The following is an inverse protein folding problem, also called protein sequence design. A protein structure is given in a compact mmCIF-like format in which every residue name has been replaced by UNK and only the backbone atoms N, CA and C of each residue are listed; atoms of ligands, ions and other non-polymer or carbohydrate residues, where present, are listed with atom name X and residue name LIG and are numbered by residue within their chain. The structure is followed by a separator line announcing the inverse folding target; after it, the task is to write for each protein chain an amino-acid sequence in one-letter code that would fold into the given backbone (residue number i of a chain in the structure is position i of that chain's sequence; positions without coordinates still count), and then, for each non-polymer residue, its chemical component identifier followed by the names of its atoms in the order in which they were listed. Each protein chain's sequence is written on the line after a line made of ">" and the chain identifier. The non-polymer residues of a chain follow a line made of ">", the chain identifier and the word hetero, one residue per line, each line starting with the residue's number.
data_IF_911277415334
#
_entry.id   IF_911277415334
#
_cell.length_a   1.000
_cell.length_b   1.000
_cell.length_c   1.000
_cell.angle_alpha   90.00
_cell.angle_beta   90.00
_cell.angle_gamma   90.00
#
_symmetry.space_group_name_H-M   'P 1'
#
loop_
_entity.id
_entity.type
_entity.pdbx_description
1 polymer ?
#
# COMPACT_ATOMS: atom_id res chain seq x y z
N UNK A 1 4.90 15.29 2.37
CA UNK A 1 3.51 14.54 2.94
C UNK A 1 4.28 13.34 2.23
N UNK A 2 3.62 12.39 3.15
CA UNK A 2 4.06 10.79 3.11
C UNK A 2 2.16 10.29 2.06
N UNK A 3 2.92 9.26 1.41
CA UNK A 3 1.62 8.45 0.85
C UNK A 3 1.70 7.60 0.93
N UNK A 4 0.43 6.90 0.95
CA UNK A 4 0.36 4.97 1.19
C UNK A 4 0.91 4.56 -0.37
N UNK A 5 1.20 3.44 -0.11
CA UNK A 5 1.53 2.32 -1.45
C UNK A 5 0.48 1.50 -1.70
N UNK A 6 -0.93 1.56 -0.85
CA UNK A 6 -1.66 1.29 -1.64
C UNK A 6 -2.97 1.90 -1.91
N UNK A 7 -3.37 1.59 -3.28
CA UNK A 7 -4.15 2.06 -3.77
C UNK A 7 -4.92 1.48 -4.94
N UNK A 8 -6.20 1.90 -5.50
CA UNK A 8 -7.04 1.44 -6.44
C UNK A 8 -7.68 2.76 -7.56
N UNK A 9 -6.98 2.94 -8.53
CA UNK A 9 -7.82 3.51 -9.74
C UNK A 9 -8.57 2.48 -10.58
N UNK A 10 -9.53 2.92 -10.82
CA UNK A 10 -10.21 2.52 -12.69
C UNK A 10 -11.10 3.68 -13.30
N UNK A 11 -10.93 3.63 -14.65
CA UNK A 11 -10.97 4.54 -16.11
C UNK A 11 -11.27 3.48 -16.81
N UNK A 12 -13.05 4.11 -17.16
CA UNK A 12 -13.54 4.16 -18.09
C UNK A 12 -13.87 4.78 -19.44
N UNK A 13 -13.12 4.43 -20.49
CA UNK A 13 -13.96 5.67 -21.50
C UNK A 13 -14.03 4.91 -22.74
N UNK A 14 -15.78 5.47 -22.90
CA UNK A 14 -16.18 5.06 -23.97
C UNK A 14 -16.04 5.94 -25.30
N UNK A 15 -15.45 5.10 -26.33
CA UNK A 15 -15.25 5.71 -28.02
C UNK A 15 -16.28 5.01 -28.75
N UNK A 16 -16.14 5.31 -29.82
CA UNK A 16 -16.77 5.30 -31.35
C UNK A 16 -16.84 3.86 -31.60
N UNK A 17 -15.31 3.09 -31.20
CA UNK A 17 -15.15 1.35 -31.61
C UNK A 17 -15.64 0.34 -30.07
N UNK A 18 -15.47 1.55 -29.19
CA UNK A 18 -15.72 0.65 -27.92
C UNK A 18 -15.45 1.00 -26.76
N UNK A 19 -15.64 0.39 -25.72
CA UNK A 19 -15.33 0.64 -24.33
C UNK A 19 -13.97 0.58 -23.78
N UNK A 20 -12.78 1.24 -23.32
CA UNK A 20 -11.58 0.97 -23.18
C UNK A 20 -11.63 1.17 -21.34
N UNK A 21 -11.22 0.13 -20.63
CA UNK A 21 -11.34 0.59 -19.39
C UNK A 21 -9.81 0.08 -18.51
N UNK A 22 -9.38 0.71 -17.65
CA UNK A 22 -8.05 0.65 -16.75
C UNK A 22 -8.19 0.14 -15.76
N UNK A 23 -7.91 -0.82 -14.99
CA UNK A 23 -7.59 -1.05 -13.71
C UNK A 23 -6.16 -1.07 -13.25
N UNK A 24 -6.14 0.06 -11.92
CA UNK A 24 -4.63 -0.02 -11.44
C UNK A 24 -4.70 -0.66 -10.00
N UNK A 25 -3.92 -1.38 -9.89
CA UNK A 25 -3.74 -1.66 -8.12
C UNK A 25 -2.07 -1.31 -7.99
N UNK A 26 -1.94 -0.74 -6.97
CA UNK A 26 -0.68 -0.69 -6.21
C UNK A 26 -0.96 -1.25 -4.86
N UNK A 27 0.25 -2.29 -4.22
CA UNK A 27 0.31 -2.96 -2.79
C UNK A 27 1.90 -2.47 -2.39
N UNK A 28 2.10 -2.72 -1.07
CA UNK A 28 3.53 -2.28 -1.10
C UNK A 28 4.32 -3.51 -1.15
N UNK A 29 5.50 -2.50 -2.20
CA UNK A 29 6.60 -3.75 -2.15
C UNK A 29 7.57 -2.69 -2.56
N UNK A 30 9.43 -3.56 -2.43
CA UNK A 30 10.19 -2.87 -1.54
C UNK A 30 11.07 -2.06 -3.13
N UNK A 31 10.50 -2.49 -4.47
CA UNK A 31 11.05 -1.67 -5.28
C UNK A 31 9.75 -1.45 -6.35
N UNK A 32 9.37 -0.39 -7.46
CA UNK A 32 8.56 -0.42 -8.29
C UNK A 32 8.58 -1.58 -9.34
N UNK A 33 7.55 -2.38 -9.00
CA UNK A 33 7.26 -3.89 -9.99
C UNK A 33 5.98 -3.63 -10.57
N UNK A 34 5.84 -3.10 -12.15
CA UNK A 34 4.97 -3.32 -12.84
C UNK A 34 4.53 -4.45 -13.57
N UNK A 35 3.43 -4.97 -13.14
CA UNK A 35 2.29 -6.32 -13.44
C UNK A 35 1.56 -5.73 -14.63
N UNK A 36 1.51 -5.38 -16.23
CA UNK A 36 1.12 -5.20 -16.89
C UNK A 36 0.50 -6.36 -17.69
N UNK A 37 -1.41 -6.36 -17.83
CA UNK A 37 -2.02 -7.40 -18.48
C UNK A 37 -2.59 -6.43 -19.74
N UNK A 38 -2.20 -7.05 -20.83
CA UNK A 38 -3.19 -5.47 -21.59
C UNK A 38 -3.42 -6.64 -23.02
N UNK A 39 -4.48 -7.08 -23.46
CA UNK A 39 -4.97 -7.63 -25.23
C UNK A 39 -4.04 -7.29 -25.84
N UNK A 40 -3.71 -8.51 -27.18
CA UNK A 40 -2.84 -8.79 -28.02
C UNK A 40 -2.72 -7.08 -28.76
N UNK A 41 -3.99 -6.97 -29.09
CA UNK A 41 -4.32 -5.25 -30.05
C UNK A 41 -3.25 -4.01 -29.47
N UNK A 42 -2.88 -3.97 -27.96
CA UNK A 42 -2.35 -3.04 -27.33
C UNK A 42 -1.14 -3.52 -26.76
N UNK A 43 -0.34 -4.28 -27.66
CA UNK A 43 1.21 -5.09 -26.75
C UNK A 43 2.22 -3.63 -26.58
N UNK A 44 1.98 -3.02 -28.16
CA UNK A 44 2.89 -1.72 -28.41
C UNK A 44 2.64 -0.84 -27.24
N UNK A 45 1.94 -0.33 -26.48
CA UNK A 45 1.64 0.09 -25.36
C UNK A 45 2.89 -0.03 -23.92
N UNK A 46 3.00 -1.48 -23.90
CA UNK A 46 4.08 -1.71 -22.74
C UNK A 46 4.96 -1.14 -22.31
N UNK A 47 5.40 -0.44 -23.78
CA UNK A 47 7.04 0.49 -23.08
C UNK A 47 6.23 1.30 -22.45
N UNK A 48 5.71 2.62 -23.18
CA UNK A 48 5.27 3.81 -22.43
C UNK A 48 4.18 3.99 -21.33
N UNK A 49 3.32 2.57 -21.16
CA UNK A 49 3.15 2.27 -19.47
C UNK A 49 4.32 2.09 -18.62
N UNK A 50 5.09 1.85 -18.69
CA UNK A 50 6.12 1.10 -17.94
C UNK A 50 6.83 2.78 -17.79
N UNK A 51 7.33 3.10 -18.76
CA UNK A 51 8.20 4.81 -18.55
C UNK A 51 7.08 5.41 -18.10
N UNK A 52 5.81 5.57 -17.93
CA UNK A 52 4.85 6.60 -17.55
C UNK A 52 4.62 6.09 -15.99
N UNK A 53 4.35 5.00 -15.65
CA UNK A 53 4.55 4.19 -14.00
C UNK A 53 6.11 4.71 -13.22
N UNK A 54 7.40 4.61 -14.17
CA UNK A 54 8.77 4.63 -13.34
C UNK A 54 8.36 6.15 -13.18
N UNK A 55 8.35 7.16 -14.17
CA UNK A 55 7.94 8.63 -14.27
C UNK A 55 6.87 8.85 -12.38
N UNK A 56 5.83 8.41 -12.62
CA UNK A 56 5.19 8.36 -11.40
C UNK A 56 4.66 8.02 -10.40
N UNK A 57 5.81 7.15 -10.07
CA UNK A 57 5.74 6.09 -8.49
C UNK A 57 7.15 5.95 -8.05
N UNK A 58 8.05 6.03 -7.25
CA UNK A 58 9.19 5.54 -6.93
C UNK A 58 9.33 4.08 -6.40
N UNK A 59 8.09 3.56 -6.05
CA UNK A 59 8.02 2.14 -5.25
C UNK A 59 6.50 1.51 -5.74
N UNK A 60 6.41 0.19 -5.28
CA UNK A 60 4.96 -0.80 -4.98
C UNK A 60 4.78 -1.60 -5.94
N UNK A 61 4.13 -2.36 -5.48
CA UNK A 61 4.07 -3.25 -6.90
C UNK A 61 3.14 -3.24 -7.24
N UNK A 62 2.62 -2.69 -8.66
CA UNK A 62 1.43 -1.92 -9.46
C UNK A 62 0.67 -2.84 -11.03
N UNK A 63 -0.33 -3.80 -10.82
CA UNK A 63 -0.90 -4.64 -11.23
C UNK A 63 -2.03 -3.53 -12.32
N UNK A 64 -1.61 -3.37 -13.52
CA UNK A 64 -2.01 -2.59 -14.65
C UNK A 64 -2.97 -2.98 -15.61
N UNK A 65 -4.30 -3.95 -15.58
CA UNK A 65 -5.01 -3.95 -16.31
C UNK A 65 -6.03 -2.94 -17.19
N UNK A 66 -5.57 -3.39 -18.76
CA UNK A 66 -6.26 -3.14 -19.85
C UNK A 66 -7.13 -3.91 -20.62
N UNK A 67 -8.80 -3.37 -20.29
CA UNK A 67 -9.91 -4.10 -21.07
C UNK A 67 -10.43 -3.40 -21.59
N UNK A 68 -10.68 -3.76 -23.12
CA UNK A 68 -11.13 -3.04 -24.52
C UNK A 68 -12.51 -4.31 -24.70
N UNK A 69 -13.80 -3.54 -24.29
CA UNK A 69 -15.25 -4.56 -24.95
C UNK A 69 -15.05 -3.35 -26.13
N UNK A 70 -15.06 -4.14 -27.57
CA UNK A 70 -15.29 -3.70 -28.73
C UNK A 70 -16.81 -3.89 -28.88
N UNK A 71 -17.93 -2.30 -29.30
CA UNK A 71 -18.95 -2.27 -29.27
C UNK A 71 -19.14 -2.73 -31.05
N UNK A 72 -20.51 -3.68 -30.75
CA UNK A 72 -20.72 -4.91 -32.09
C UNK A 72 -21.82 -4.32 -32.48
N UNK A 73 -22.53 -3.56 -31.58
CA UNK A 73 -23.92 -3.19 -31.95
C UNK A 73 -23.76 -1.44 -32.93
N UNK A 74 -24.45 -1.60 -33.86
CA UNK A 74 -24.96 -0.74 -35.24
C UNK A 74 -23.90 -0.55 -36.40
N UNK A 75 -22.79 -1.54 -36.22
CA UNK A 75 -21.56 -1.47 -37.58
C UNK A 75 -22.36 -2.33 -38.54
N UNK A 76 -21.89 -1.40 -39.80
CA UNK A 76 -22.84 -1.98 -40.94
C UNK A 76 -21.64 -3.30 -41.40
N UNK A 77 -22.18 -4.26 -41.74
CA UNK A 77 -21.41 -5.12 -42.29
C UNK A 77 -21.09 -4.88 -43.81
N UNK A 78 -20.07 -4.96 -43.92
CA UNK A 78 -18.98 -4.55 -45.17
C UNK A 78 -18.43 -5.58 -45.85
N UNK A 79 -18.73 -6.05 -46.84
CA UNK A 79 -17.97 -6.99 -47.89
C UNK A 79 -17.32 -6.50 -48.78
N UNK A 80 -15.79 -6.86 -48.60
CA UNK A 80 -14.74 -6.71 -49.89
C UNK A 80 -15.44 -7.71 -50.48
N UNK A 81 -15.79 -6.73 -52.03
CA UNK A 81 -16.10 -7.33 -53.00
C UNK A 81 -14.74 -7.58 -53.84
N UNK A 82 -14.11 -7.06 -53.50
CA UNK A 82 -12.59 -8.06 -54.36
C UNK A 82 -12.02 -9.62 -54.16
N UNK A 83 -12.18 -9.22 -52.83
CA UNK A 83 -12.11 -10.79 -52.11
C UNK A 83 -13.51 -11.87 -52.24
N UNK A 84 -14.34 -11.09 -51.96
CA UNK A 84 -15.82 -11.97 -52.66
C UNK A 84 -15.88 -12.65 -54.12
N UNK A 85 -15.25 -11.54 -55.24
CA UNK A 85 -15.07 -11.95 -56.58
C UNK A 85 -14.18 -13.29 -56.94
N UNK A 86 -12.79 -12.87 -56.15
CA UNK A 86 -11.72 -13.69 -56.14
C UNK A 86 -12.17 -14.89 -55.42
N UNK A 87 -13.13 -15.20 -54.49
CA UNK A 87 -13.55 -16.16 -54.08
C UNK A 87 -14.87 -16.70 -54.54
N UNK A 88 -15.38 -16.11 -55.47
CA UNK A 88 -16.68 -16.85 -56.28
C UNK A 88 -15.74 -17.52 -57.50
N UNK A 89 -15.07 -17.05 -57.96
CA UNK A 89 -14.52 -17.02 -59.59
C UNK A 89 -13.55 -18.36 -59.06
N UNK A 90 -12.86 -18.85 -57.77
CA UNK A 90 -11.89 -19.77 -57.11
C UNK A 90 -12.91 -21.25 -57.41
N UNK A 91 -13.99 -20.84 -56.83
CA UNK A 91 -15.38 -21.73 -56.15
C UNK A 91 -15.92 -22.28 -57.77
N UNK A 92 -16.15 -21.29 -58.79
CA UNK A 92 -16.62 -21.70 -59.78
C UNK A 92 -15.34 -22.62 -60.71
N UNK A 93 -14.49 -21.97 -60.53
CA UNK A 93 -13.32 -22.95 -61.04
C UNK A 93 -13.31 -24.32 -60.21
N UNK A 94 -13.41 -24.59 -59.36
CA UNK A 94 -13.50 -25.94 -58.90
C UNK A 94 -14.78 -26.40 -58.67
N UNK A 95 -15.73 -26.10 -59.20
CA UNK A 95 -16.99 -26.40 -59.72
C UNK A 95 -17.15 -26.76 -60.88
N UNK A 96 -16.14 -26.66 -61.80
CA UNK A 96 -16.04 -26.91 -63.12
C UNK A 96 -15.44 -28.64 -63.42
N UNK A 97 -15.08 -29.07 -61.79
CA UNK A 97 -14.14 -30.03 -62.05
C UNK A 97 -15.08 -31.29 -61.52
N UNK A 98 -16.25 -30.92 -60.45
CA UNK A 98 -17.01 -31.74 -60.31
C UNK A 98 -18.47 -32.35 -61.71
N UNK A 99 -18.54 -33.16 -61.16
CA UNK A 99 -19.34 -33.96 -61.78
C UNK A 99 -21.10 -33.46 -61.38
N UNK A 100 -21.26 -32.90 -60.44
CA UNK A 100 -22.63 -32.73 -60.21
C UNK A 100 -22.28 -31.65 -58.59
N UNK A 101 -21.56 -30.22 -59.37
CA UNK A 101 -21.24 -29.40 -58.19
C UNK A 101 -22.83 -28.91 -57.43
N UNK A 102 -23.13 -28.62 -56.04
CA UNK A 102 -23.81 -27.73 -55.50
C UNK A 102 -24.14 -26.41 -56.03
N UNK A 103 -24.77 -25.10 -55.73
CA UNK A 103 -24.97 -24.06 -55.99
C UNK A 103 -23.83 -23.20 -54.99
N UNK A 104 -23.63 -22.34 -55.32
CA UNK A 104 -22.74 -21.56 -54.48
C UNK A 104 -23.86 -20.88 -53.27
N UNK A 105 -23.39 -21.17 -52.00
CA UNK A 105 -24.02 -20.48 -50.74
C UNK A 105 -23.55 -19.10 -51.00
N UNK A 106 -24.42 -18.04 -50.74
CA UNK A 106 -24.03 -16.84 -50.57
C UNK A 106 -23.94 -16.76 -48.46
N UNK A 107 -24.35 -17.11 -47.90
CA UNK A 107 -23.91 -17.01 -46.31
C UNK A 107 -22.52 -17.79 -46.39
N UNK A 108 -22.34 -18.83 -47.00
CA UNK A 108 -21.09 -19.32 -47.06
C UNK A 108 -20.16 -18.55 -47.78
N UNK A 109 -20.21 -17.70 -48.84
CA UNK A 109 -19.05 -16.86 -49.28
C UNK A 109 -18.72 -15.52 -48.07
N UNK A 110 -19.79 -15.28 -47.55
CA UNK A 110 -19.87 -13.99 -46.53
C UNK A 110 -18.96 -14.66 -45.24
N UNK A 111 -19.00 -16.02 -45.08
CA UNK A 111 -18.70 -16.90 -44.01
C UNK A 111 -17.16 -16.98 -43.97
N UNK A 112 -16.33 -16.96 -45.19
CA UNK A 112 -15.22 -16.93 -45.90
C UNK A 112 -14.17 -15.59 -45.16
N UNK A 113 -12.89 -16.33 -44.67
CA UNK A 113 -12.18 -14.98 -43.70
C UNK A 113 -11.74 -14.31 -44.45
N UNK A 114 -11.99 -12.82 -44.31
CA UNK A 114 -11.52 -11.49 -45.06
C UNK A 114 -12.83 -11.17 -45.67
N UNK A 115 -14.07 -11.62 -46.09
CA UNK A 115 -14.81 -11.23 -46.90
C UNK A 115 -16.17 -10.42 -45.80
N UNK A 116 -16.19 -10.34 -44.91
CA UNK A 116 -17.04 -9.54 -44.49
C UNK A 116 -15.70 -8.66 -43.35
N UNK A 117 -15.89 -7.29 -43.82
CA UNK A 117 -14.79 -6.67 -43.45
C UNK A 117 -15.52 -5.99 -42.18
N UNK A 118 -14.97 -6.08 -40.76
CA UNK A 118 -15.68 -4.96 -39.92
C UNK A 118 -14.47 -3.51 -39.90
N UNK A 119 -15.24 -2.57 -39.99
CA UNK A 119 -14.58 -1.20 -39.48
C UNK A 119 -13.94 -1.24 -38.56
N UNK A 120 -12.43 -1.46 -38.76
CA UNK A 120 -11.49 -1.53 -37.64
C UNK A 120 -11.58 -0.34 -37.43
N UNK A 121 -11.00 0.10 -36.16
CA UNK A 121 -10.71 1.48 -35.32
C UNK A 121 -9.19 1.42 -36.15
N UNK A 122 -9.03 3.00 -36.48
CA UNK A 122 -7.45 3.27 -36.61
C UNK A 122 -6.54 2.73 -35.40
N UNK A 123 -6.11 1.72 -35.53
CA UNK A 123 -4.85 1.21 -34.40
C UNK A 123 -4.36 2.72 -33.36
N UNK A 124 -4.05 3.88 -34.05
CA UNK A 124 -3.30 4.57 -33.76
C UNK A 124 -3.95 5.72 -33.06
N UNK A 125 -5.62 5.53 -33.28
CA UNK A 125 -6.15 6.74 -32.62
C UNK A 125 -6.56 5.69 -31.58
N UNK A 126 -6.92 3.95 -31.36
CA UNK A 126 -7.24 3.37 -30.33
C UNK A 126 -5.78 3.11 -29.35
N UNK A 127 -5.04 3.17 -29.58
CA UNK A 127 -3.60 3.02 -28.77
C UNK A 127 -3.49 4.50 -28.20
N UNK A 128 -3.87 5.50 -28.91
CA UNK A 128 -3.86 6.97 -28.48
C UNK A 128 -4.94 7.34 -27.20
N UNK A 129 -6.01 6.94 -27.11
CA UNK A 129 -7.46 6.89 -26.41
C UNK A 129 -6.74 6.14 -25.28
N UNK A 130 -6.30 4.63 -25.32
CA UNK A 130 -5.83 3.55 -24.38
C UNK A 130 -4.60 4.51 -23.33
N UNK A 131 -3.96 5.19 -24.10
CA UNK A 131 -2.77 5.85 -23.10
C UNK A 131 -3.09 7.15 -22.29
N UNK A 132 -4.00 7.74 -22.95
CA UNK A 132 -5.13 9.12 -22.75
C UNK A 132 -5.73 8.48 -21.06
N UNK A 133 -6.58 7.92 -21.39
CA UNK A 133 -6.94 7.04 -20.30
C UNK A 133 -6.32 6.39 -19.15
N UNK A 134 -5.12 5.78 -19.32
CA UNK A 134 -4.05 5.03 -18.87
C UNK A 134 -3.50 7.07 -17.65
N UNK A 135 -3.20 7.53 -18.33
CA UNK A 135 -2.73 8.86 -17.31
C UNK A 135 -3.83 9.37 -16.78
N UNK A 136 -4.86 9.15 -17.09
CA UNK A 136 -5.98 9.85 -15.94
C UNK A 136 -6.19 8.67 -14.61
N UNK A 137 -5.77 7.58 -15.28
CA UNK A 137 -5.99 6.44 -14.05
C UNK A 137 -4.80 6.41 -12.88
N UNK A 138 -3.74 6.65 -13.90
CA UNK A 138 -2.27 6.69 -13.18
C UNK A 138 -2.47 7.68 -12.13
N UNK A 139 -2.95 8.98 -12.76
CA UNK A 139 -3.13 10.50 -11.37
C UNK A 139 -4.70 10.10 -10.53
N UNK A 140 -5.58 8.93 -11.25
CA UNK A 140 -6.55 8.78 -9.87
C UNK A 140 -5.62 7.98 -8.74
N UNK A 141 -4.55 6.99 -9.38
CA UNK A 141 -3.87 6.43 -8.36
C UNK A 141 -3.25 7.19 -7.23
N UNK A 142 -2.51 8.06 -8.09
CA UNK A 142 -1.53 9.09 -7.35
C UNK A 142 -2.20 9.31 -6.10
N UNK A 143 -3.45 10.27 -6.67
CA UNK A 143 -4.52 10.85 -5.80
C UNK A 143 -4.93 10.19 -4.72
N UNK A 144 -5.19 9.06 -5.04
CA UNK A 144 -5.44 7.95 -4.13
C UNK A 144 -4.25 7.72 -2.94
N UNK A 145 -3.54 7.47 -3.15
CA UNK A 145 -2.40 7.14 -2.85
C UNK A 145 -2.06 8.53 -1.08
N UNK A 146 -1.89 9.36 -1.66
CA UNK A 146 -1.80 10.84 -1.05
C UNK A 146 -3.23 10.77 -0.39
N UNK A 147 -4.13 11.22 -0.68
CA UNK A 147 -5.30 11.19 0.32
C UNK A 147 -5.39 10.00 1.37
N UNK A 148 -5.34 8.77 1.30
CA UNK A 148 -4.49 7.97 2.18
C UNK A 148 -3.89 7.65 2.84
N UNK A 149 -2.43 8.21 2.19
CA UNK A 149 -1.48 9.08 2.80
C UNK A 149 -1.25 9.43 4.08
N UNK A 150 -2.59 10.69 3.88
CA UNK A 150 -3.01 11.94 4.87
C UNK A 150 -3.67 11.06 6.03
N UNK A 151 -4.56 10.13 5.92
CA UNK A 151 -5.59 9.45 6.90
C UNK A 151 -4.38 8.54 7.72
N UNK A 152 -3.47 8.11 7.01
CA UNK A 152 -2.24 7.28 8.08
C UNK A 152 -1.51 8.09 8.93
N UNK A 153 -1.14 9.30 8.13
CA UNK A 153 -0.17 10.69 9.44
C UNK A 153 -1.34 10.88 10.39
N UNK A 154 -2.21 11.08 10.21
CA UNK A 154 -3.46 11.51 11.18
C UNK A 154 -3.36 10.49 12.66
N UNK A 155 -4.07 9.03 11.95
CA UNK A 155 -3.89 7.94 12.62
C UNK A 155 -2.75 7.86 13.26
N UNK A 156 -1.66 7.96 12.48
CA UNK A 156 -0.45 7.62 13.79
C UNK A 156 0.46 8.69 14.65
N UNK A 157 -0.42 9.86 14.30
CA UNK A 157 -0.01 11.50 14.90
C UNK A 157 -1.11 11.23 16.10
N UNK A 158 -2.31 10.30 16.20
CA UNK A 158 -3.43 10.17 17.15
C UNK A 158 -2.78 9.36 18.20
N UNK A 159 -1.78 8.78 17.81
CA UNK A 159 -1.06 6.99 18.42
C UNK A 159 0.09 7.54 19.45
N UNK A 160 0.88 8.99 18.60
CA UNK A 160 1.77 9.49 19.38
C UNK A 160 1.31 10.54 20.73
N UNK A 161 0.10 10.99 20.36
CA UNK A 161 -0.30 11.97 21.24
C UNK A 161 -0.51 10.75 22.74
N UNK A 162 -1.80 9.94 22.28
CA UNK A 162 -1.72 8.58 22.98
C UNK A 162 -0.68 7.79 24.15
N UNK A 163 0.48 8.44 23.09
CA UNK A 163 1.51 7.63 23.59
C UNK A 163 2.29 8.91 24.83
N UNK A 164 2.53 9.74 24.54
CA UNK A 164 2.73 10.95 25.48
C UNK A 164 2.09 11.42 26.93
N UNK A 165 0.93 10.83 26.16
CA UNK A 165 -0.33 10.83 27.57
C UNK A 165 0.38 9.98 28.60
N UNK A 166 0.45 8.63 28.11
CA UNK A 166 1.11 7.32 29.07
C UNK A 166 2.15 7.98 29.47
N UNK A 167 3.59 8.20 29.13
CA UNK A 167 4.49 8.84 29.35
C UNK A 167 4.63 10.09 30.43
N UNK A 168 3.50 10.71 30.04
CA UNK A 168 3.19 11.76 31.35
C UNK A 168 2.38 11.46 32.51
N UNK A 169 1.41 10.42 32.44
CA UNK A 169 0.89 9.90 33.61
C UNK A 169 2.10 9.37 34.15
N UNK A 170 2.92 7.90 33.48
CA UNK A 170 3.93 7.08 34.15
C UNK A 170 5.06 8.19 34.65
N UNK A 171 5.73 9.49 34.29
CA UNK A 171 6.37 10.50 35.12
C UNK A 171 5.46 11.01 36.29
N UNK A 172 4.96 11.14 36.48
CA UNK A 172 4.01 11.56 37.83
C UNK A 172 3.72 11.09 38.67
N UNK A 173 3.91 9.63 38.12
CA UNK A 173 3.35 8.34 39.01
C UNK A 173 4.70 7.81 39.90
N UNK A 174 5.54 7.47 38.93
CA UNK A 174 7.04 6.75 39.12
C UNK A 174 7.19 7.77 40.63
N UNK A 175 7.11 8.75 41.09
CA UNK A 175 7.78 9.28 42.12
C UNK A 175 7.38 8.48 43.77
N UNK A 176 5.81 8.56 43.70
CA UNK A 176 5.03 7.94 44.09
C UNK A 176 5.17 6.65 44.95
N UNK A 177 5.06 5.96 43.50
CA UNK A 177 5.19 3.92 43.04
C UNK A 177 6.52 4.26 44.17
N UNK A 178 8.10 4.88 43.78
CA UNK A 178 9.15 4.96 44.54
C UNK A 178 8.75 4.87 46.01
N UNK A 179 8.56 5.97 46.57
CA UNK A 179 8.12 5.91 48.18
C UNK A 179 6.99 4.98 48.53
N UNK A 180 6.40 4.58 48.07
CA UNK A 180 5.76 3.66 48.22
C UNK A 180 5.94 2.11 48.37
N UNK A 181 7.16 1.89 47.37
CA UNK A 181 7.97 0.85 47.49
C UNK A 181 9.11 0.72 48.75
N UNK A 182 9.74 1.41 48.75
CA UNK A 182 10.65 2.41 50.01
C UNK A 182 10.26 1.73 51.14
N UNK A 183 8.48 2.65 51.20
CA UNK A 183 7.65 2.28 52.72
C UNK A 183 7.88 0.68 53.01
N UNK A 184 6.96 0.05 52.11
CA UNK A 184 7.14 -1.68 52.34
C UNK A 184 7.86 -2.20 52.33
N UNK A 185 9.37 -1.64 51.59
CA UNK A 185 10.43 -1.86 52.34
C UNK A 185 10.91 -1.79 54.03
N UNK A 186 10.70 -0.82 54.42
CA UNK A 186 11.05 -0.38 55.71
C UNK A 186 10.22 -0.90 56.75
N UNK A 187 8.70 -1.47 56.17
CA UNK A 187 7.85 -2.18 56.94
C UNK A 187 8.08 -3.59 57.48
N UNK A 188 8.26 -4.49 56.26
CA UNK A 188 9.14 -5.76 56.41
C UNK A 188 10.04 -5.67 57.29
N UNK A 189 11.18 -5.08 56.94
CA UNK A 189 12.55 -4.59 58.02
C UNK A 189 11.75 -4.85 59.44
N UNK A 190 10.83 -3.81 59.93
CA UNK A 190 10.16 -3.92 61.25
C UNK A 190 9.36 -4.97 61.55
N UNK A 191 8.82 -6.04 60.86
CA UNK A 191 8.48 -7.21 61.37
C UNK A 191 9.23 -8.25 61.51
N UNK A 192 10.42 -7.89 60.85
CA UNK A 192 11.04 -9.28 61.01
C UNK A 192 11.99 -9.00 62.57
N UNK A 193 12.39 -7.99 63.18
CA UNK A 193 12.77 -7.49 64.58
C UNK A 193 14.09 -8.09 64.34
N UNK A 194 14.72 -8.33 63.66
CA UNK A 194 16.61 -8.16 63.06
C UNK A 194 16.88 -6.92 63.43
N UNK A 195 18.16 -7.36 64.11
CA UNK A 195 19.45 -6.52 64.31
C UNK A 195 19.90 -5.94 62.86
N UNK A 196 18.86 -4.84 62.26
CA UNK A 196 19.56 -4.76 60.64
C UNK A 196 20.47 -3.83 60.76
N UNK A 197 21.47 -3.65 59.97
CA UNK A 197 22.70 -2.70 59.54
C UNK A 197 22.49 -1.74 58.68
N UNK A 198 22.10 -0.54 59.51
CA UNK A 198 21.97 0.46 58.40
C UNK A 198 22.48 0.95 57.11
N UNK A 199 23.43 0.41 57.11
CA UNK A 199 24.28 1.29 55.75
C UNK A 199 24.08 -0.45 54.37
N UNK A 200 23.71 -1.27 54.90
CA UNK A 200 23.17 -2.49 54.29
C UNK A 200 21.47 -2.02 53.42
N UNK A 201 20.85 -1.60 54.76
CA UNK A 201 19.73 -1.17 54.21
C UNK A 201 19.16 0.05 53.17
N UNK A 202 20.49 1.05 53.23
CA UNK A 202 20.81 2.59 52.43
C UNK A 202 21.15 1.59 51.44
N UNK A 203 22.11 0.84 51.21
CA UNK A 203 22.66 0.18 49.73
C UNK A 203 21.51 -0.42 49.25
N UNK A 204 20.80 -1.44 49.67
CA UNK A 204 19.57 -1.68 48.93
C UNK A 204 18.49 -0.85 48.54
N UNK A 205 18.41 0.26 49.33
CA UNK A 205 17.55 1.44 49.04
C UNK A 205 18.21 1.75 47.40
N UNK A 206 19.65 2.28 47.69
CA UNK A 206 20.08 3.07 46.23
C UNK A 206 20.06 1.65 45.33
N UNK A 207 20.26 0.84 45.15
CA UNK A 207 20.21 -0.17 44.15
C UNK A 207 18.63 -0.06 43.54
N UNK A 208 18.21 -0.22 44.55
CA UNK A 208 16.27 0.00 44.15
C UNK A 208 16.18 0.97 43.42
N UNK A 209 16.48 2.35 43.85
CA UNK A 209 16.39 3.49 43.40
C UNK A 209 17.19 3.54 41.70
N UNK A 210 17.93 2.80 41.57
CA UNK A 210 18.55 3.03 40.29
C UNK A 210 18.26 1.93 39.31
N UNK A 211 17.72 0.87 39.41
CA UNK A 211 17.10 -0.37 39.39
C UNK A 211 16.02 0.50 38.28
N UNK A 212 15.17 0.97 39.36
CA UNK A 212 13.80 1.51 38.88
C UNK A 212 14.15 2.93 38.40
N UNK A 213 15.28 3.36 37.96
CA UNK A 213 15.35 4.46 36.82
C UNK A 213 14.41 4.44 35.71
N UNK A 214 13.26 5.07 35.47
CA UNK A 214 12.94 5.05 34.15
C UNK A 214 13.12 6.29 33.34
N UNK A 215 13.52 7.49 33.97
CA UNK A 215 13.82 8.77 33.52
C UNK A 215 14.05 8.84 31.94
N UNK A 216 15.48 8.22 31.79
CA UNK A 216 16.21 8.36 30.92
C UNK A 216 14.72 7.51 29.55
N UNK A 217 14.26 6.49 30.01
CA UNK A 217 13.52 5.87 28.81
C UNK A 217 12.48 6.72 28.33
N UNK A 218 11.73 7.60 29.47
CA UNK A 218 10.63 8.06 29.32
C UNK A 218 11.33 10.04 28.54
N UNK A 219 12.38 10.15 28.61
CA UNK A 219 12.88 11.33 27.84
C UNK A 219 13.04 10.98 26.19
N UNK A 220 13.36 9.52 26.05
CA UNK A 220 14.10 8.99 25.03
C UNK A 220 12.82 9.06 24.16
N UNK A 221 11.24 8.29 24.64
CA UNK A 221 10.14 7.88 24.26
C UNK A 221 9.58 9.28 23.72
N UNK A 222 9.71 10.65 25.00
CA UNK A 222 9.27 11.40 24.12
C UNK A 222 10.16 12.05 23.08
N UNK A 223 11.61 11.92 23.06
CA UNK A 223 12.36 12.68 21.79
C UNK A 223 11.86 11.92 20.49
N UNK A 224 12.00 10.54 20.65
CA UNK A 224 11.91 9.01 19.05
C UNK A 224 9.89 9.82 18.98
N UNK A 225 8.84 10.37 19.58
CA UNK A 225 7.74 10.60 19.31
C UNK A 225 7.83 12.20 18.23
N UNK A 226 8.95 12.81 19.05
CA UNK A 226 9.23 14.14 18.48
C UNK A 226 9.96 13.80 17.22
N UNK A 227 10.40 13.37 16.71
CA UNK A 227 11.25 12.58 15.78
C UNK A 227 10.20 11.84 14.96
N UNK A 228 9.90 10.91 14.89
CA UNK A 228 8.24 10.44 14.45
C UNK A 228 7.77 11.07 13.36
N UNK A 229 7.02 12.44 14.06
CA UNK A 229 6.14 13.89 13.84
C UNK A 229 7.13 14.32 12.78
N UNK A 230 8.25 14.79 12.89
CA UNK A 230 8.96 15.37 12.03
C UNK A 230 9.38 14.44 10.99
N UNK A 231 9.61 13.14 10.66
CA UNK A 231 9.75 12.57 9.74
C UNK A 231 8.19 12.76 8.41
N UNK A 232 7.19 12.57 9.41
CA UNK A 232 5.72 12.70 8.40
C UNK A 232 5.53 13.93 8.44
N UNK A 233 6.02 14.70 9.03
CA UNK A 233 5.67 16.66 7.99
C UNK A 233 7.01 16.80 7.23
N UNK A 234 7.95 16.55 6.93
CA UNK A 234 8.92 15.64 6.25
C UNK A 234 8.53 15.02 4.64
N UNK A 235 7.79 14.24 4.48
CA UNK A 235 7.36 13.58 3.89
C UNK A 235 8.56 12.69 3.27
N UNK A 236 8.07 12.55 1.91
CA UNK A 236 9.12 11.75 0.83
C UNK A 236 9.16 10.34 1.16
N UNK A 237 10.74 9.89 1.18
CA UNK A 237 10.98 8.23 1.24
C UNK A 237 10.38 8.00 2.91
N UNK A 238 10.16 8.34 3.54
CA UNK A 238 9.45 8.10 5.10
C UNK A 238 9.58 6.86 5.59
N UNK A 239 9.39 5.90 4.88
CA UNK A 239 8.75 4.29 5.67
C UNK A 239 9.98 3.70 6.18
N UNK A 240 11.08 3.99 5.80
CA UNK A 240 12.47 2.95 6.72
C UNK A 240 13.33 3.48 7.65
N UNK A 241 12.98 4.97 7.28
CA UNK A 241 13.15 6.17 8.60
C UNK A 241 11.94 5.66 10.19
N UNK A 242 10.44 5.53 9.44
CA UNK A 242 10.03 5.36 10.47
C UNK A 242 9.74 4.24 11.12
N UNK A 243 10.19 3.02 10.42
CA UNK A 243 10.72 1.55 10.52
C UNK A 243 11.22 1.81 11.58
N UNK A 244 12.21 2.03 11.41
CA UNK A 244 14.07 2.13 12.35
C UNK A 244 13.07 3.26 13.72
N UNK A 245 12.16 3.87 13.49
CA UNK A 245 12.23 4.83 15.11
C UNK A 245 10.79 3.95 15.76
N UNK A 246 9.96 2.89 14.90
CA UNK A 246 9.20 1.96 15.85
C UNK A 246 10.00 1.17 16.51
N UNK A 247 11.41 0.89 15.66
CA UNK A 247 12.24 -0.37 16.31
C UNK A 247 12.47 0.34 17.72
N UNK A 248 13.36 1.90 18.26
CA UNK A 248 14.12 2.57 18.97
C UNK A 248 12.73 2.49 19.75
N UNK A 249 11.51 3.13 19.49
CA UNK A 249 10.00 3.37 20.55
C UNK A 249 10.04 1.74 21.20
N UNK A 250 10.54 0.86 20.56
CA UNK A 250 9.63 -0.65 20.89
C UNK A 250 10.81 -1.12 21.74
N UNK A 251 12.22 -0.73 21.70
CA UNK A 251 13.54 -0.73 22.54
C UNK A 251 13.11 -0.23 23.84
N UNK A 252 13.03 1.10 23.86
CA UNK A 252 12.31 2.14 24.98
C UNK A 252 11.22 1.40 26.02
N UNK A 253 10.53 1.68 25.34
CA UNK A 253 8.95 0.51 25.95
C UNK A 253 9.84 -1.08 26.75
N UNK A 254 10.60 -1.76 26.27
CA UNK A 254 10.81 -2.83 26.69
C UNK A 254 11.77 -3.11 27.87
N UNK A 255 12.70 -1.98 27.49
CA UNK A 255 13.69 -1.08 29.19
C UNK A 255 12.60 -0.87 30.18
N UNK A 256 11.72 0.43 29.46
CA UNK A 256 10.95 0.62 31.10
C UNK A 256 10.13 -0.86 31.27
N UNK A 257 9.65 -1.99 30.43
CA UNK A 257 8.84 -3.11 31.11
C UNK A 257 9.97 -3.74 32.16
N UNK A 258 11.18 -3.68 31.85
CA UNK A 258 12.28 -4.62 32.58
C UNK A 258 12.40 -4.25 33.78
N UNK A 259 12.41 -2.27 33.75
CA UNK A 259 12.60 -1.56 35.24
C UNK A 259 11.07 -1.72 35.84
N UNK A 260 10.17 -2.39 35.32
CA UNK A 260 9.06 -1.95 35.89
C UNK A 260 8.80 -2.89 37.11
N UNK A 261 8.51 -2.15 38.35
CA UNK A 261 8.17 -3.35 39.94
C UNK A 261 7.00 -2.04 40.35
N UNK A 262 6.45 -1.74 39.42
CA UNK A 262 4.62 -1.49 40.32
C UNK A 262 3.83 -2.09 38.96
N UNK A 263 2.75 -2.73 39.23
CA UNK A 263 1.67 -3.30 37.97
C UNK A 263 1.44 -1.99 37.43
N UNK A 264 1.39 -0.95 37.46
CA UNK A 264 0.47 0.55 36.46
C UNK A 264 2.00 0.78 35.90
N UNK A 265 3.31 0.89 36.63
CA UNK A 265 4.32 1.03 35.23
C UNK A 265 4.65 -0.58 34.46
N UNK A 266 4.09 -1.58 34.84
CA UNK A 266 4.14 -3.12 33.65
C UNK A 266 2.86 -2.66 32.81
N UNK A 267 1.72 -2.08 33.68
CA UNK A 267 0.18 -1.79 32.52
C UNK A 267 0.76 -0.89 31.35
N UNK A 268 1.54 0.23 31.76
CA UNK A 268 2.07 1.30 30.82
C UNK A 268 2.84 0.79 30.08
N UNK A 269 3.92 0.23 30.19
CA UNK A 269 4.94 -0.19 29.82
C UNK A 269 4.07 -1.18 28.17
N UNK A 270 2.77 -2.19 28.68
CA UNK A 270 2.09 -2.54 28.14
C UNK A 270 1.14 -2.09 26.93
N UNK A 271 0.87 -1.13 27.40
CA UNK A 271 0.20 0.06 26.64
C UNK A 271 0.86 0.93 25.44
N UNK A 272 2.03 1.00 25.95
CA UNK A 272 2.84 1.91 25.36
C UNK A 272 3.27 0.82 23.79
N UNK A 273 3.83 -0.22 24.31
CA UNK A 273 4.00 -1.34 23.47
C UNK A 273 2.63 -1.79 22.37
N UNK A 274 1.78 -1.95 22.48
CA UNK A 274 0.60 -2.02 21.78
C UNK A 274 0.51 -0.83 20.71
N UNK A 275 0.47 0.67 21.67
CA UNK A 275 0.32 1.55 20.71
C UNK A 275 1.62 1.38 19.26
N UNK A 276 2.83 1.34 20.06
CA UNK A 276 3.93 0.99 18.64
C UNK A 276 3.36 -0.17 17.60
N UNK A 277 3.12 -1.11 18.10
CA UNK A 277 2.57 -2.12 17.58
C UNK A 277 2.06 -2.13 16.21
N UNK A 278 0.80 -1.40 16.93
CA UNK A 278 -0.51 -0.70 15.82
C UNK A 278 0.38 0.65 14.74
N UNK A 279 0.95 1.32 15.08
CA UNK A 279 1.99 2.40 14.67
C UNK A 279 2.76 1.81 13.59
N UNK A 280 3.09 0.31 14.05
CA UNK A 280 4.40 -0.28 13.01
C UNK A 280 3.45 -0.92 11.71
N UNK A 281 2.60 -1.78 12.23
CA UNK A 281 1.57 -2.23 10.83
C UNK A 281 1.29 -0.83 9.88
N UNK A 282 1.29 0.27 10.50
CA UNK A 282 0.72 1.23 9.78
C UNK A 282 1.84 1.85 8.49
N UNK A 283 3.18 1.71 9.46
CA UNK A 283 4.50 2.34 8.62
C UNK A 283 4.17 1.74 7.40
N UNK A 284 4.14 0.27 7.03
CA UNK A 284 4.89 -0.68 6.41
C UNK A 284 4.18 -0.27 5.38
N UNK A 285 2.84 0.44 5.51
CA UNK A 285 2.56 0.96 3.93
C UNK A 285 2.50 2.49 3.66
N UNK A 286 3.45 3.08 4.50
CA UNK A 286 3.89 4.36 4.12
C UNK A 286 5.54 4.68 3.11
N UNK A 287 4.89 5.24 1.45
CA UNK A 287 6.27 5.54 1.04
C UNK A 287 6.90 7.13 1.66
#
# INVERSE_FOLDING_TARGET
>A
MVHSMTAFARVEQAGTHGTLSWELRSVNHRYLEPHLRLPDAFRDLEGAVREALRQGLSRGKVECTLRFAEETAGKSLQVDQERARQLVAAAEGVAALIRQPAPLDPLAVLAWPGVLVADSADPQALNAAALEAFGQALEQLKAGRSREGQELAKLLNDRLDAMLVEVGNLRELVPTMLANQRQKILDRFAELKAELDPQRLEQELVLLAQKSDVADELDRLATHVGEVRRVLKAGGAAGRRLDFLMQELNREANTLGSKAFDPRSTQAAVNLKVLIEQMREQVQNIE
#
